data_IF_608266032262
#
_entry.id   IF_608266032262
#
_cell.length_a   1.000
_cell.length_b   1.000
_cell.length_c   1.000
_cell.angle_alpha   90.00
_cell.angle_beta   90.00
_cell.angle_gamma   90.00
#
_symmetry.space_group_name_H-M   'P 1'
#
loop_
_entity.id
_entity.type
_entity.pdbx_description
1 polymer ?
#
# COMPACT_ATOMS: atom_id res chain seq x y z
N UNK A 1 22.02 12.84 -30.72
CA UNK A 1 20.55 13.06 -30.39
C UNK A 1 19.87 12.09 -30.58
N UNK A 2 19.34 10.56 -29.60
CA UNK A 2 19.10 9.72 -29.61
C UNK A 2 17.41 9.34 -28.67
N UNK A 3 16.84 8.34 -28.49
CA UNK A 3 15.60 8.51 -27.82
C UNK A 3 16.50 7.94 -26.46
N UNK A 4 15.78 8.39 -25.26
CA UNK A 4 16.27 7.74 -23.60
C UNK A 4 15.91 6.58 -23.54
N UNK A 5 16.71 5.80 -23.23
CA UNK A 5 16.50 4.42 -22.28
C UNK A 5 15.06 4.65 -21.54
N UNK A 6 14.59 5.81 -21.18
CA UNK A 6 13.32 5.43 -20.19
C UNK A 6 12.61 5.78 -21.18
N UNK A 7 12.41 6.23 -22.52
CA UNK A 7 11.29 6.80 -23.19
C UNK A 7 10.29 5.58 -23.50
N UNK A 8 8.94 5.58 -22.81
CA UNK A 8 7.78 4.25 -23.30
C UNK A 8 6.77 4.89 -23.92
N UNK A 9 5.99 3.85 -24.42
CA UNK A 9 4.81 4.33 -25.29
C UNK A 9 3.94 3.31 -24.57
N UNK A 10 2.84 3.60 -24.75
CA UNK A 10 1.36 2.86 -24.20
C UNK A 10 0.57 3.28 -25.19
N UNK A 11 -0.10 2.08 -25.60
CA UNK A 11 -0.64 2.22 -26.71
C UNK A 11 -2.69 2.22 -26.08
N UNK A 12 -3.40 2.98 -26.81
CA UNK A 12 -4.69 3.99 -25.97
C UNK A 12 -5.78 2.99 -26.88
N UNK A 13 -7.21 3.30 -26.63
CA UNK A 13 -7.90 2.80 -27.62
C UNK A 13 -7.70 4.42 -29.29
N UNK A 14 -8.45 3.56 -29.76
CA UNK A 14 -8.35 4.79 -31.41
C UNK A 14 -7.40 4.80 -31.90
N UNK A 15 -5.96 4.17 -31.75
CA UNK A 15 -4.46 3.97 -32.30
C UNK A 15 -4.05 4.97 -32.10
N UNK A 16 -4.26 5.98 -30.66
CA UNK A 16 -3.26 6.75 -29.81
C UNK A 16 -2.44 6.20 -29.03
N UNK A 17 -0.94 7.06 -28.71
CA UNK A 17 -0.20 6.36 -27.90
C UNK A 17 0.10 7.28 -27.07
N UNK A 18 0.18 7.14 -25.87
CA UNK A 18 1.02 7.89 -24.33
C UNK A 18 2.41 7.44 -24.56
N UNK A 19 3.15 8.83 -25.21
CA UNK A 19 4.31 8.71 -24.99
C UNK A 19 4.95 9.61 -23.90
N UNK A 20 6.01 8.75 -23.29
CA UNK A 20 6.55 9.77 -22.25
C UNK A 20 8.05 9.26 -21.42
N UNK A 21 8.62 9.60 -21.01
CA UNK A 21 10.00 9.25 -20.22
C UNK A 21 9.14 8.97 -18.77
N UNK A 22 10.09 7.54 -18.52
CA UNK A 22 9.16 7.44 -17.22
C UNK A 22 9.57 7.53 -15.88
N UNK A 23 10.55 8.04 -16.07
CA UNK A 23 11.74 9.07 -14.76
C UNK A 23 10.67 10.54 -14.59
N UNK A 24 10.41 10.90 -15.65
CA UNK A 24 9.41 12.54 -15.73
C UNK A 24 7.91 12.43 -15.70
N UNK A 25 7.78 11.93 -16.21
CA UNK A 25 6.06 11.54 -16.90
C UNK A 25 5.50 12.79 -17.48
N UNK A 26 5.95 13.19 -18.59
CA UNK A 26 5.75 14.44 -19.12
C UNK A 26 5.10 13.76 -20.45
N UNK A 27 3.47 13.56 -20.47
CA UNK A 27 3.16 13.07 -20.76
C UNK A 27 2.52 13.31 -22.78
N UNK A 28 3.36 12.35 -23.87
CA UNK A 28 2.49 13.40 -25.12
C UNK A 28 1.51 12.25 -25.58
N UNK A 29 0.54 12.78 -26.35
CA UNK A 29 -0.27 11.98 -26.63
C UNK A 29 -0.27 12.03 -28.31
N UNK A 30 -0.03 11.26 -28.90
CA UNK A 30 0.66 11.21 -30.72
C UNK A 30 -0.47 9.92 -31.40
N UNK A 31 -0.85 10.14 -32.96
CA UNK A 31 -0.78 8.71 -33.56
C UNK A 31 -0.30 8.03 -34.10
N UNK A 32 -0.29 7.32 -34.70
CA UNK A 32 0.88 6.35 -35.34
C UNK A 32 1.21 6.72 -36.45
N UNK A 33 1.33 7.99 -37.32
CA UNK A 33 1.74 8.55 -37.99
C UNK A 33 2.89 9.38 -37.15
N UNK A 34 2.53 10.33 -36.13
CA UNK A 34 3.44 10.96 -35.18
C UNK A 34 4.51 10.31 -34.69
N UNK A 35 3.63 9.00 -34.00
CA UNK A 35 5.03 8.20 -33.40
C UNK A 35 6.02 7.44 -34.38
N UNK A 36 5.89 6.79 -35.57
CA UNK A 36 6.89 6.77 -36.37
C UNK A 36 7.71 8.06 -36.48
N UNK A 37 7.61 9.09 -36.56
CA UNK A 37 8.25 10.65 -37.74
C UNK A 37 8.99 10.84 -36.21
N UNK A 38 8.45 10.59 -34.76
CA UNK A 38 9.56 10.50 -33.72
C UNK A 38 10.61 9.30 -33.53
N UNK A 39 10.23 8.31 -33.66
CA UNK A 39 11.01 7.26 -33.97
C UNK A 39 11.98 7.17 -34.66
N UNK A 40 11.81 7.46 -35.87
CA UNK A 40 12.55 7.91 -37.11
C UNK A 40 13.06 9.17 -36.83
N UNK A 41 13.20 10.14 -36.15
CA UNK A 41 13.97 11.14 -35.69
C UNK A 41 13.72 12.37 -36.88
N UNK A 42 12.46 12.17 -37.67
CA UNK A 42 11.96 12.63 -38.84
C UNK A 42 11.11 14.06 -38.51
N UNK A 43 11.40 14.76 -37.41
CA UNK A 43 10.43 15.84 -37.20
C UNK A 43 11.20 16.87 -37.02
N UNK A 44 10.12 18.14 -37.46
CA UNK A 44 10.45 19.22 -37.17
C UNK A 44 11.43 19.64 -35.96
N UNK A 45 12.60 20.78 -36.17
CA UNK A 45 13.70 21.60 -35.50
C UNK A 45 13.08 22.11 -34.15
N UNK A 46 11.57 22.80 -34.50
CA UNK A 46 11.08 23.32 -33.08
C UNK A 46 10.12 21.79 -32.17
N UNK A 47 9.86 20.46 -32.33
CA UNK A 47 9.28 19.62 -32.21
C UNK A 47 10.93 18.83 -31.09
N UNK A 48 11.92 18.72 -31.92
CA UNK A 48 12.26 18.30 -31.29
C UNK A 48 13.10 18.60 -30.03
N UNK A 49 13.31 20.21 -30.09
CA UNK A 49 13.33 20.81 -28.69
C UNK A 49 12.30 20.00 -27.58
N UNK A 50 10.79 20.87 -28.04
CA UNK A 50 9.96 19.86 -27.26
C UNK A 50 9.92 18.83 -26.45
N UNK A 51 10.65 17.41 -27.58
CA UNK A 51 11.02 15.82 -27.10
C UNK A 51 12.15 15.77 -26.39
N UNK A 52 12.68 17.21 -26.55
CA UNK A 52 14.02 17.14 -25.82
C UNK A 52 13.86 17.45 -23.99
N UNK A 53 12.64 18.69 -24.02
CA UNK A 53 12.55 19.23 -22.73
C UNK A 53 11.46 18.19 -22.01
N UNK A 54 10.78 17.73 -22.35
CA UNK A 54 10.19 16.50 -21.98
C UNK A 54 10.87 14.99 -21.62
N UNK A 55 12.19 15.25 -22.12
CA UNK A 55 12.92 13.63 -21.85
C UNK A 55 12.93 12.42 -23.25
N UNK A 56 11.88 12.70 -23.92
CA UNK A 56 11.54 11.79 -24.86
C UNK A 56 12.87 11.85 -25.43
N UNK A 57 13.61 12.68 -26.30
CA UNK A 57 14.76 12.87 -26.59
C UNK A 57 16.06 12.78 -25.81
N UNK A 58 17.41 12.66 -25.69
CA UNK A 58 18.46 13.24 -25.14
C UNK A 58 19.63 13.32 -26.29
N UNK A 59 20.50 14.43 -25.82
CA UNK A 59 21.37 14.52 -26.23
C UNK A 59 22.37 13.65 -26.80
N UNK A 60 22.76 13.15 -25.67
CA UNK A 60 23.56 11.61 -25.42
C UNK A 60 23.18 10.56 -24.22
N UNK A 61 23.50 10.05 -24.00
CA UNK A 61 23.42 8.51 -23.40
C UNK A 61 23.72 9.19 -21.68
N UNK A 62 24.57 10.19 -21.54
CA UNK A 62 24.79 10.43 -19.94
C UNK A 62 23.77 11.18 -19.32
N UNK A 63 22.79 12.11 -20.39
CA UNK A 63 21.82 11.89 -19.69
C UNK A 63 21.00 11.98 -18.55
N UNK A 64 20.71 10.48 -19.29
CA UNK A 64 19.55 9.54 -18.60
C UNK A 64 20.29 9.01 -17.27
N UNK A 65 21.55 8.86 -17.22
CA UNK A 65 22.04 8.39 -16.12
C UNK A 65 21.84 9.37 -15.05
N UNK A 66 22.63 10.23 -15.60
CA UNK A 66 22.50 11.87 -14.79
C UNK A 66 20.76 12.15 -13.96
N UNK A 67 19.91 11.68 -14.72
CA UNK A 67 18.66 11.66 -14.25
C UNK A 67 18.05 10.73 -13.23
N UNK A 68 18.65 9.87 -13.68
CA UNK A 68 18.63 8.55 -12.49
C UNK A 68 19.30 8.91 -11.40
N UNK A 69 20.65 9.14 -11.12
CA UNK A 69 21.11 9.30 -10.38
C UNK A 69 20.64 10.90 -9.65
N UNK A 70 19.63 11.57 -9.79
CA UNK A 70 19.01 12.43 -9.31
C UNK A 70 17.87 12.21 -8.77
N UNK A 71 16.83 10.94 -9.36
CA UNK A 71 16.05 10.27 -9.09
C UNK A 71 16.95 9.31 -7.65
N UNK A 72 17.88 8.46 -7.63
CA UNK A 72 18.66 7.86 -6.46
C UNK A 72 18.69 8.80 -5.43
N UNK A 73 19.34 9.78 -5.73
CA UNK A 73 19.75 10.83 -4.42
C UNK A 73 18.47 11.48 -3.76
N UNK A 74 17.21 11.50 -4.38
CA UNK A 74 15.77 11.66 -3.53
C UNK A 74 15.62 10.87 -2.69
N UNK A 75 15.68 9.23 -3.44
CA UNK A 75 15.28 7.65 -2.50
C UNK A 75 15.72 7.52 -1.91
N UNK A 76 17.39 8.19 -1.13
CA UNK A 76 18.23 8.12 -0.37
C UNK A 76 18.07 8.93 0.40
N UNK A 77 17.21 9.97 0.62
CA UNK A 77 17.29 11.21 1.13
C UNK A 77 15.98 10.71 2.45
N UNK A 78 15.60 9.93 1.71
CA UNK A 78 14.31 9.47 2.21
C UNK A 78 14.11 7.56 3.08
N UNK A 79 14.59 6.85 2.44
CA UNK A 79 14.95 5.71 3.04
C UNK A 79 16.00 5.26 4.05
N UNK A 80 15.19 4.56 4.62
CA UNK A 80 16.27 3.90 6.39
C UNK A 80 15.55 4.98 7.60
N UNK A 81 15.06 6.12 7.07
CA UNK A 81 13.95 7.06 8.63
C UNK A 81 12.59 6.02 8.67
N UNK A 82 12.86 5.87 10.58
CA UNK A 82 11.42 4.88 10.63
C UNK A 82 10.49 5.75 10.64
N UNK A 83 9.51 5.89 9.97
CA UNK A 83 8.20 6.75 9.98
C UNK A 83 7.13 6.01 10.41
N UNK A 84 7.38 4.88 10.44
CA UNK A 84 6.08 3.70 10.54
C UNK A 84 6.66 2.58 12.22
N UNK A 85 6.08 2.51 13.14
CA UNK A 85 6.07 1.47 13.82
C UNK A 85 4.70 0.42 14.12
N UNK A 86 5.03 -0.93 13.77
CA UNK A 86 3.75 -1.57 14.14
C UNK A 86 3.54 -2.34 15.39
N UNK A 87 3.28 -2.16 16.08
CA UNK A 87 2.61 -2.86 17.12
C UNK A 87 1.95 -4.01 17.28
N UNK A 88 2.76 -5.17 17.03
CA UNK A 88 1.96 -6.61 17.10
C UNK A 88 1.57 -6.90 18.60
N UNK A 89 0.26 -6.38 18.57
CA UNK A 89 0.07 -6.61 20.12
C UNK A 89 -0.25 -7.63 20.74
N UNK A 90 -0.29 -9.13 19.04
CA UNK A 90 -0.50 -10.37 19.83
C UNK A 90 -0.88 -10.89 18.50
N UNK A 91 -0.64 -12.68 18.52
CA UNK A 91 -0.45 -13.29 17.63
C UNK A 91 -1.91 -14.30 17.99
N UNK A 92 -2.78 -14.59 18.60
CA UNK A 92 -3.82 -14.86 18.89
C UNK A 92 -5.23 -13.96 18.14
N UNK A 93 -6.13 -14.51 17.72
CA UNK A 93 -6.88 -14.07 16.67
C UNK A 93 -8.31 -14.93 17.18
N UNK A 94 -9.17 -14.10 17.35
CA UNK A 94 -10.83 -15.04 17.76
C UNK A 94 -11.55 -15.15 16.47
N UNK A 95 -11.07 -14.77 15.30
CA UNK A 95 -11.33 -15.37 13.88
C UNK A 95 -10.56 -16.20 13.72
N UNK A 96 -10.77 -17.17 12.75
CA UNK A 96 -10.41 -17.94 11.30
C UNK A 96 -10.41 -17.35 10.04
N UNK A 97 -10.06 -16.59 9.65
CA UNK A 97 -10.06 -15.87 8.33
C UNK A 97 -9.83 -16.84 7.50
N UNK A 98 -10.39 -18.05 6.13
CA UNK A 98 -9.90 -18.88 5.15
C UNK A 98 -8.42 -18.35 4.19
N UNK A 99 -8.39 -16.89 3.73
CA UNK A 99 -7.20 -16.21 3.59
C UNK A 99 -6.69 -15.63 4.64
N UNK A 100 -6.09 -15.89 5.57
CA UNK A 100 -5.17 -15.35 6.27
C UNK A 100 -4.13 -15.29 6.15
N UNK A 101 -3.47 -14.60 5.68
CA UNK A 101 -2.21 -14.83 5.08
C UNK A 101 -1.04 -14.98 6.65
N UNK A 102 -1.43 -14.62 7.87
CA UNK A 102 -0.71 -14.75 8.91
C UNK A 102 -0.78 -16.20 9.51
N UNK A 103 -1.98 -16.52 9.41
CA UNK A 103 -2.40 -17.97 9.66
C UNK A 103 -1.58 -18.47 8.74
N UNK A 104 -2.08 -18.67 7.58
CA UNK A 104 -1.65 -19.35 6.41
C UNK A 104 0.08 -19.44 5.76
N UNK A 105 0.61 -18.71 6.56
CA UNK A 105 2.18 -18.34 6.18
C UNK A 105 2.91 -19.54 6.50
N UNK A 106 3.86 -20.56 5.27
CA UNK A 106 4.69 -21.44 5.28
C UNK A 106 5.26 -21.24 6.57
N UNK A 107 5.56 -20.06 7.23
CA UNK A 107 6.55 -20.11 8.77
C UNK A 107 5.78 -20.06 9.87
N UNK A 108 4.39 -20.70 10.01
CA UNK A 108 4.02 -20.45 11.13
C UNK A 108 3.81 -22.11 11.95
N UNK A 109 4.87 -21.55 13.29
CA UNK A 109 5.24 -22.67 14.31
C UNK A 109 4.75 -22.07 15.89
N UNK A 110 4.26 -21.15 16.03
CA UNK A 110 4.34 -20.85 17.34
C UNK A 110 3.08 -20.35 18.52
N UNK A 111 3.56 -20.61 19.46
CA UNK A 111 2.37 -20.53 20.37
C UNK A 111 2.02 -18.91 20.40
N UNK A 112 0.67 -18.88 20.87
CA UNK A 112 -0.38 -17.48 20.80
C UNK A 112 0.21 -16.87 22.33
N UNK A 113 0.56 -15.45 21.70
CA UNK A 113 1.70 -14.72 22.79
C UNK A 113 0.78 -13.17 22.78
N UNK A 114 0.44 -12.65 23.99
CA UNK A 114 0.28 -11.36 23.94
C UNK A 114 1.61 -10.23 24.36
N UNK A 115 2.08 -9.42 23.39
CA UNK A 115 2.72 -8.64 24.30
C UNK A 115 2.14 -7.72 25.88
N UNK A 116 3.67 -8.02 26.74
CA UNK A 116 3.77 -7.35 27.62
C UNK A 116 3.76 -5.70 27.58
N UNK A 117 3.05 -4.94 28.76
CA UNK A 117 3.42 -3.71 28.96
C UNK A 117 4.68 -2.72 28.92
N UNK A 118 5.28 -3.68 29.83
CA UNK A 118 6.99 -3.23 29.67
C UNK A 118 7.83 -3.13 28.19
N UNK A 119 7.20 -4.14 27.29
CA UNK A 119 7.53 -4.15 26.12
C UNK A 119 7.14 -3.47 25.12
N UNK A 120 5.57 -2.99 25.34
CA UNK A 120 5.36 -1.87 24.52
C UNK A 120 5.70 -0.37 24.69
N UNK A 121 5.68 -0.06 26.28
CA UNK A 121 6.79 1.00 26.81
C UNK A 121 7.82 1.47 26.45
N UNK A 122 9.16 0.27 26.07
CA UNK A 122 10.39 0.42 25.78
C UNK A 122 10.05 0.76 24.31
N UNK A 123 9.15 -0.11 23.45
CA UNK A 123 9.50 0.07 22.20
C UNK A 123 8.70 1.72 21.72
N UNK A 124 7.45 2.05 22.40
CA UNK A 124 6.81 3.56 22.13
C UNK A 124 8.22 4.61 22.92
N UNK A 125 8.84 4.32 23.87
CA UNK A 125 9.50 5.27 24.85
C UNK A 125 10.84 5.54 23.69
N UNK A 126 11.84 4.37 23.31
CA UNK A 126 12.98 4.32 22.03
C UNK A 126 12.11 4.88 20.66
N UNK A 127 11.03 4.59 20.28
CA UNK A 127 10.54 4.97 19.06
C UNK A 127 10.36 6.70 19.24
N UNK A 128 10.00 7.10 20.60
CA UNK A 128 9.80 8.43 20.17
C UNK A 128 11.13 8.98 20.93
N UNK A 129 11.76 9.12 21.05
CA UNK A 129 13.09 9.44 21.25
C UNK A 129 13.82 9.60 20.30
N UNK A 130 13.81 8.56 19.03
CA UNK A 130 14.24 8.38 17.42
C UNK A 130 14.27 9.20 17.10
N UNK A 131 12.35 9.56 17.22
CA UNK A 131 11.72 10.69 16.07
C UNK A 131 11.80 11.84 16.77
N UNK A 132 12.01 12.14 17.49
CA UNK A 132 12.68 13.75 18.29
C UNK A 132 13.94 13.95 17.61
N UNK A 133 15.49 13.01 17.53
CA UNK A 133 16.39 13.21 17.33
C UNK A 133 16.52 13.03 15.74
N UNK A 134 15.86 12.57 15.64
CA UNK A 134 15.57 12.22 13.64
C UNK A 134 14.73 13.46 12.87
N UNK A 135 14.42 14.52 14.13
CA UNK A 135 13.65 15.75 13.64
C UNK A 135 12.38 15.35 12.74
N UNK A 136 12.09 13.81 12.86
CA UNK A 136 11.00 13.29 12.29
C UNK A 136 9.36 14.21 13.04
N UNK A 137 8.68 14.38 12.00
CA UNK A 137 7.27 15.40 12.82
C UNK A 137 6.31 13.98 12.15
N UNK A 138 5.84 13.31 11.05
CA UNK A 138 5.04 12.68 10.30
C UNK A 138 5.35 11.34 10.56
N UNK A 139 5.00 11.28 12.02
CA UNK A 139 5.24 9.57 12.11
C UNK A 139 3.69 8.85 12.68
N UNK A 140 3.62 7.23 12.49
CA UNK A 140 2.80 6.76 12.85
C UNK A 140 2.91 5.62 13.86
N UNK A 141 2.31 5.21 14.50
CA UNK A 141 2.05 3.59 15.30
C UNK A 141 0.67 3.20 14.97
N UNK A 142 0.90 1.95 14.17
CA UNK A 142 0.10 0.64 14.14
C UNK A 142 0.05 -0.28 14.52
N UNK A 143 -1.41 -0.25 15.43
CA UNK A 143 -1.74 -1.50 16.11
C UNK A 143 -1.96 -2.89 15.25
N UNK A 144 -1.72 -4.01 15.31
CA UNK A 144 -1.56 -4.86 14.58
C UNK A 144 -1.82 -6.11 15.15
N UNK A 145 -1.90 -7.52 14.44
CA UNK A 145 -1.85 -8.69 14.88
C UNK A 145 -2.47 -9.90 14.82
N UNK A 146 -2.99 -10.94 15.32
CA UNK A 146 -3.73 -11.58 14.59
C UNK A 146 -5.02 -10.58 15.04
N UNK A 147 -5.80 -10.36 16.36
CA UNK A 147 -6.50 -9.43 16.41
C UNK A 147 -6.29 -8.25 17.64
N UNK A 148 -5.70 -7.00 17.19
CA UNK A 148 -4.98 -6.63 18.32
C UNK A 148 -6.37 -6.12 19.65
N UNK A 149 -7.30 -5.84 19.40
CA UNK A 149 -8.31 -5.76 20.63
C UNK A 149 -8.68 -6.78 21.63
N UNK A 150 -7.64 -8.00 21.30
CA UNK A 150 -7.41 -8.52 22.18
C UNK A 150 -6.48 -8.42 23.63
N UNK A 151 -5.53 -7.62 23.46
CA UNK A 151 -4.49 -6.72 23.95
C UNK A 151 -4.86 -5.46 24.02
N UNK A 152 -6.27 -5.00 24.30
CA UNK A 152 -6.45 -3.77 24.78
C UNK A 152 -6.14 -2.65 25.70
N UNK A 153 -5.48 -3.59 26.81
CA UNK A 153 -4.75 -2.12 28.01
C UNK A 153 -3.29 -2.41 27.12
N UNK A 154 -2.99 -2.71 26.57
CA UNK A 154 -1.85 -2.03 25.85
C UNK A 154 -1.49 -0.88 25.18
N UNK A 155 -2.80 -1.06 24.09
CA UNK A 155 -3.01 0.03 23.63
C UNK A 155 -3.27 1.32 24.24
N UNK A 156 -4.57 1.04 25.09
CA UNK A 156 -4.43 2.03 25.83
C UNK A 156 -3.00 2.89 26.68
N UNK A 157 -2.10 2.17 26.90
CA UNK A 157 -1.43 2.12 27.41
C UNK A 157 0.08 3.33 26.58
N UNK A 158 0.14 2.77 25.28
CA UNK A 158 1.12 3.17 24.59
C UNK A 158 0.20 4.84 24.20
N UNK A 159 -1.30 4.76 24.05
CA UNK A 159 -1.91 5.96 23.69
C UNK A 159 -1.53 7.03 25.04
N UNK A 160 -1.67 6.40 26.05
CA UNK A 160 -1.42 7.55 27.36
C UNK A 160 -0.03 7.79 27.39
N UNK A 161 0.84 6.96 27.26
CA UNK A 161 2.02 7.54 27.22
C UNK A 161 2.76 8.54 26.30
N UNK A 162 2.20 8.56 24.90
CA UNK A 162 2.22 9.18 23.63
C UNK A 162 1.89 10.52 24.08
N UNK A 163 0.83 10.63 24.79
CA UNK A 163 -0.21 12.02 25.37
C UNK A 163 1.06 12.71 26.19
N UNK A 164 0.97 11.62 27.53
CA UNK A 164 1.93 12.34 28.41
C UNK A 164 3.31 12.95 27.96
N UNK A 165 4.16 12.46 26.74
CA UNK A 165 4.92 13.24 26.42
C UNK A 165 4.47 14.31 25.52
N UNK A 166 3.56 14.55 24.70
CA UNK A 166 2.48 15.31 24.06
C UNK A 166 3.36 14.68 22.88
N UNK A 167 3.78 13.81 22.16
CA UNK A 167 4.13 13.43 21.45
C UNK A 167 2.95 13.57 19.65
N UNK A 168 3.52 14.09 18.34
CA UNK A 168 2.57 14.21 17.63
C UNK A 168 2.63 12.80 16.61
N UNK A 169 2.84 11.63 17.25
CA UNK A 169 2.41 10.23 16.53
C UNK A 169 1.01 10.19 16.37
N UNK A 170 0.55 9.96 15.26
CA UNK A 170 -0.60 9.35 14.54
C UNK A 170 -1.05 7.89 15.09
N UNK A 171 -2.38 7.64 15.49
CA UNK A 171 -2.53 6.07 15.68
C UNK A 171 -3.54 5.59 14.63
N UNK A 172 -3.39 4.59 14.33
CA UNK A 172 -4.05 3.60 13.25
C UNK A 172 -3.80 2.27 14.15
N UNK A 173 -5.26 1.66 13.54
CA UNK A 173 -5.96 -0.10 13.90
C UNK A 173 -6.30 -0.22 12.55
N UNK A 174 -5.88 -1.83 12.63
CA UNK A 174 -6.95 -2.94 11.67
C UNK A 174 -7.13 -3.93 12.65
N UNK A 175 -8.69 -4.35 12.68
CA UNK A 175 -9.37 -5.20 13.58
C UNK A 175 -10.24 -5.63 12.61
N UNK A 176 -10.80 -7.05 13.16
CA UNK A 176 -12.10 -7.51 12.68
C UNK A 176 -13.30 -6.81 13.40
N UNK A 177 -12.99 -5.62 14.25
CA UNK A 177 -14.27 -4.98 15.25
C UNK A 177 -14.89 -6.10 15.90
N UNK A 178 -15.38 -7.15 16.13
CA UNK A 178 -16.38 -7.80 16.65
C UNK A 178 -15.81 -7.86 18.08
N UNK A 179 -14.49 -7.18 18.83
CA UNK A 179 -14.20 -7.12 19.79
C UNK A 179 -14.93 -5.49 20.94
N UNK A 180 -14.77 -4.66 19.70
CA UNK A 180 -14.98 -2.87 19.68
C UNK A 180 -16.26 -3.17 21.13
N UNK A 181 -15.97 -2.02 22.18
CA UNK A 181 -17.63 -2.15 22.95
C UNK A 181 -17.44 -0.72 23.00
N UNK A 182 -18.88 -0.02 23.38
CA UNK A 182 -19.05 1.65 23.46
C UNK A 182 -17.82 1.77 24.02
N UNK A 183 -17.63 1.59 24.82
CA UNK A 183 -16.61 2.38 25.99
C UNK A 183 -14.91 2.52 24.78
N UNK A 184 -14.74 1.39 24.16
CA UNK A 184 -13.51 0.71 23.38
C UNK A 184 -13.44 2.13 22.39
N UNK A 185 -14.79 2.27 21.61
CA UNK A 185 -15.09 3.26 20.33
C UNK A 185 -14.83 4.61 20.76
N UNK A 186 -15.36 5.44 21.89
CA UNK A 186 -15.88 6.78 22.54
C UNK A 186 -14.10 6.85 23.13
N UNK A 187 -13.15 5.71 23.64
CA UNK A 187 -11.82 5.94 23.68
C UNK A 187 -10.68 6.07 22.27
N UNK A 188 -11.39 5.44 21.57
CA UNK A 188 -10.49 5.64 20.44
C UNK A 188 -10.56 6.87 19.58
N UNK A 189 -12.19 7.01 19.70
CA UNK A 189 -12.92 8.18 18.79
C UNK A 189 -11.84 9.74 19.75
N UNK A 190 -11.76 9.67 20.87
CA UNK A 190 -11.18 10.93 21.99
C UNK A 190 -9.34 11.12 21.49
N UNK A 191 -8.95 9.74 21.20
CA UNK A 191 -7.78 9.74 21.25
C UNK A 191 -7.35 9.94 19.68
N UNK A 192 -7.92 10.27 18.69
CA UNK A 192 -8.51 10.43 17.37
C UNK A 192 -7.50 9.11 16.52
N UNK A 193 -7.52 7.95 16.80
CA UNK A 193 -7.47 6.88 16.38
C UNK A 193 -7.97 6.28 15.22
N UNK A 194 -7.49 6.09 14.10
CA UNK A 194 -8.07 5.62 12.90
C UNK A 194 -8.26 4.29 12.58
N UNK A 195 -9.72 3.37 12.79
CA UNK A 195 -9.62 2.15 12.44
C UNK A 195 -10.03 1.77 11.29
N UNK A 196 -9.51 0.76 10.59
CA UNK A 196 -9.60 0.13 9.49
C UNK A 196 -10.57 -0.89 9.81
N UNK A 197 -11.70 -1.16 9.56
CA UNK A 197 -12.61 -2.65 9.70
C UNK A 197 -12.30 -3.16 8.78
N UNK A 198 -12.09 -4.45 9.40
CA UNK A 198 -12.17 -5.46 8.35
C UNK A 198 -13.79 -6.37 8.32
N UNK A 199 -13.85 -5.91 6.58
CA UNK A 199 -14.98 -6.89 6.62
C UNK A 199 -14.94 -6.88 4.67
N UNK A 200 -15.74 -7.80 4.15
CA UNK A 200 -15.56 -8.07 2.87
C UNK A 200 -16.62 -7.77 1.96
N UNK A 201 -17.69 -7.26 2.76
CA UNK A 201 -18.83 -7.26 1.29
C UNK A 201 -20.24 -7.75 2.62
N UNK A 202 -21.19 -7.98 1.61
CA UNK A 202 -22.41 -8.06 2.06
C UNK A 202 -22.17 -9.64 3.03
N UNK A 203 -23.19 -9.79 3.63
CA UNK A 203 -23.46 -10.89 4.81
C UNK A 203 -23.14 -12.61 3.95
N UNK A 204 -23.43 -12.98 3.16
CA UNK A 204 -23.19 -14.04 2.61
C UNK A 204 -22.20 -14.03 1.89
N UNK A 205 -20.92 -13.37 1.39
CA UNK A 205 -19.21 -13.06 1.16
C UNK A 205 -18.49 -12.82 2.07
N UNK A 206 -19.03 -12.16 3.10
CA UNK A 206 -18.30 -11.91 4.32
C UNK A 206 -18.37 -13.03 5.37
N UNK A 207 -19.19 -13.85 5.96
CA UNK A 207 -19.19 -14.91 6.54
C UNK A 207 -18.42 -16.20 5.94
N UNK A 208 -19.06 -16.47 4.53
CA UNK A 208 -17.68 -17.30 3.99
C UNK A 208 -16.14 -17.55 4.32
N UNK A 209 -16.33 -16.30 4.44
CA UNK A 209 -14.49 -15.70 4.56
C UNK A 209 -13.96 -15.83 5.71
N UNK A 210 -14.91 -14.97 7.12
CA UNK A 210 -14.69 -14.64 8.05
C UNK A 210 -15.73 -14.99 8.99
N UNK A 211 -14.81 -15.83 9.78
CA UNK A 211 -15.25 -17.43 10.48
C UNK A 211 -14.90 -17.21 12.13
N UNK A 212 -15.61 -17.27 12.87
CA UNK A 212 -15.66 -17.23 14.12
C UNK A 212 -14.50 -18.71 14.65
N UNK A 213 -12.95 -19.05 15.43
CA UNK A 213 -12.69 -19.89 16.22
C UNK A 213 -13.81 -21.36 16.85
N UNK A 214 -14.58 -20.37 17.50
CA UNK A 214 -15.48 -21.09 18.62
C UNK A 214 -16.77 -21.12 18.35
N UNK A 215 -17.32 -20.49 17.39
CA UNK A 215 -18.95 -20.49 17.27
C UNK A 215 -19.45 -19.86 15.75
N UNK A 216 -20.51 -20.50 15.58
CA UNK A 216 -21.05 -19.90 13.90
C UNK A 216 -22.02 -18.66 13.86
N UNK A 217 -21.78 -17.65 15.16
CA UNK A 217 -22.01 -16.69 15.10
C UNK A 217 -21.95 -16.04 13.37
N UNK A 218 -22.55 -15.31 13.25
CA UNK A 218 -22.05 -14.05 11.77
C UNK A 218 -21.34 -13.06 12.45
N UNK A 219 -19.76 -12.99 11.55
CA UNK A 219 -19.46 -12.24 12.01
C UNK A 219 -19.78 -10.78 11.68
N UNK A 220 -20.30 -10.58 10.49
CA UNK A 220 -21.04 -9.81 9.69
C UNK A 220 -21.79 -9.11 10.48
N UNK A 221 -23.21 -9.62 10.82
CA UNK A 221 -24.10 -9.01 11.83
C UNK A 221 -23.46 -8.48 13.32
N UNK A 222 -22.48 -9.09 14.02
CA UNK A 222 -21.24 -8.71 14.85
C UNK A 222 -20.67 -7.01 14.35
N UNK A 223 -20.12 -6.93 13.78
CA UNK A 223 -19.58 -5.83 13.12
C UNK A 223 -20.26 -4.66 12.69
N UNK A 224 -21.32 -5.01 11.93
CA UNK A 224 -22.75 -3.75 11.31
C UNK A 224 -23.03 -3.32 12.44
N UNK A 225 -23.76 -4.04 13.91
CA UNK A 225 -23.91 -3.13 14.96
C UNK A 225 -23.17 -2.22 15.42
N UNK A 226 -21.97 -2.13 15.01
CA UNK A 226 -21.20 -1.43 15.91
C UNK A 226 -21.08 0.14 15.23
N UNK A 227 -21.13 -0.01 13.63
CA UNK A 227 -21.13 1.25 12.60
C UNK A 227 -22.29 2.40 13.47
N UNK A 228 -23.32 2.33 13.83
CA UNK A 228 -23.78 3.60 14.37
C UNK A 228 -23.40 3.63 15.54
N UNK A 229 -22.49 3.31 16.03
CA UNK A 229 -22.24 3.71 17.65
C UNK A 229 -20.90 4.59 17.12
N UNK A 230 -20.11 3.93 16.27
CA UNK A 230 -18.60 4.41 15.61
C UNK A 230 -19.04 5.94 15.35
N UNK A 231 -20.62 6.37 14.40
CA UNK A 231 -20.93 7.36 13.77
C UNK A 231 -21.01 8.21 15.04
N UNK A 232 -22.07 7.84 15.48
CA UNK A 232 -22.66 8.88 16.83
C UNK A 232 -21.13 9.51 17.89
N UNK A 233 -20.48 8.63 17.69
CA UNK A 233 -19.47 8.68 18.54
C UNK A 233 -17.72 10.02 17.58
N UNK A 234 -18.62 9.69 16.44
CA UNK A 234 -17.58 10.77 15.72
C UNK A 234 -16.17 9.83 15.59
N UNK A 235 -15.95 8.27 15.94
CA UNK A 235 -14.36 7.77 15.28
C UNK A 235 -14.56 8.14 13.77
N UNK A 236 -13.24 8.01 13.66
CA UNK A 236 -12.66 7.99 12.39
C UNK A 236 -12.33 6.32 11.88
N UNK A 237 -13.53 6.06 11.04
CA UNK A 237 -13.09 5.02 10.48
C UNK A 237 -13.19 4.44 9.01
N UNK A 238 -12.63 3.55 8.55
CA UNK A 238 -12.73 3.08 6.61
C UNK A 238 -12.58 1.38 6.98
N UNK A 239 -13.17 0.72 5.87
CA UNK A 239 -13.51 -0.67 5.67
C UNK A 239 -11.80 -1.38 4.78
N UNK A 240 -11.34 -2.33 5.70
CA UNK A 240 -10.66 -2.80 5.24
C UNK A 240 -10.95 -4.17 4.52
N UNK A 241 -10.82 -3.86 2.98
CA UNK A 241 -12.06 -4.69 2.33
C UNK A 241 -10.75 -6.16 1.90
N UNK A 242 -10.73 -7.39 1.63
CA UNK A 242 -9.87 -8.90 1.04
C UNK A 242 -10.78 -8.79 -0.30
N UNK A 243 -10.03 -8.61 -1.67
CA UNK A 243 -10.42 -8.87 -2.74
C UNK A 243 -10.60 -10.68 -3.07
N UNK A 244 -11.66 -11.19 -2.79
CA UNK A 244 -11.51 -13.03 -3.01
C UNK A 244 -11.97 -13.45 -4.25
N UNK A 245 -11.78 -14.52 -4.76
CA UNK A 245 -12.24 -14.43 -6.28
C UNK A 245 -13.68 -14.71 -5.94
N UNK A 246 -14.19 -15.40 -4.61
CA UNK A 246 -15.95 -15.30 -4.79
C UNK A 246 -16.21 -13.50 -4.01
N UNK A 247 -15.67 -12.81 -4.04
CA UNK A 247 -15.61 -11.51 -4.02
C UNK A 247 -15.97 -10.85 -5.78
N UNK A 248 -14.75 -11.43 -6.14
CA UNK A 248 -14.86 -11.03 -7.77
C UNK A 248 -16.49 -11.65 -8.70
N UNK A 249 -16.74 -12.54 -8.70
CA UNK A 249 -18.09 -12.50 -8.63
C UNK A 249 -19.55 -12.00 -8.43
N UNK A 250 -19.02 -11.39 -7.45
CA UNK A 250 -20.40 -10.54 -6.60
C UNK A 250 -19.89 -9.40 -6.68
N UNK A 251 -19.27 -8.38 -7.30
CA UNK A 251 -18.36 -7.35 -7.67
C UNK A 251 -19.49 -6.15 -7.48
N UNK A 252 -20.77 -6.39 -8.39
CA UNK A 252 -21.81 -5.47 -8.22
C UNK A 252 -22.50 -5.35 -7.17
N UNK A 253 -23.27 -6.31 -6.58
CA UNK A 253 -23.51 -6.42 -5.52
C UNK A 253 -22.87 -5.37 -4.07
N UNK A 254 -21.68 -5.84 -4.22
CA UNK A 254 -20.23 -5.18 -3.90
C UNK A 254 -19.98 -3.27 -3.70
N UNK A 255 -20.72 -3.30 -5.08
CA UNK A 255 -20.68 -1.84 -5.30
C UNK A 255 -21.84 -1.16 -4.30
N UNK A 256 -22.84 -1.39 -4.73
CA UNK A 256 -23.96 -0.90 -3.73
C UNK A 256 -23.98 -1.17 -2.61
N UNK A 257 -23.77 -2.71 -1.99
CA UNK A 257 -23.57 -2.74 -0.68
C UNK A 257 -22.84 -0.94 0.12
N UNK A 258 -21.61 -0.82 -0.35
CA UNK A 258 -20.92 -0.28 0.31
C UNK A 258 -21.30 1.29 0.24
N UNK A 259 -22.13 1.56 -1.17
CA UNK A 259 -23.04 2.83 -1.27
C UNK A 259 -24.34 2.96 -0.20
N UNK A 260 -24.78 1.95 0.24
CA UNK A 260 -25.36 1.78 0.84
C UNK A 260 -25.66 1.96 2.64
N UNK A 261 -24.03 1.44 2.94
CA UNK A 261 -23.43 1.61 4.18
C UNK A 261 -23.01 3.24 4.61
N UNK A 262 -22.61 3.23 3.37
CA UNK A 262 -22.63 5.13 3.12
C UNK A 262 -21.18 5.70 4.42
N UNK A 263 -20.33 4.65 4.00
CA UNK A 263 -18.86 5.05 4.60
C UNK A 263 -17.94 5.83 4.10
N UNK A 264 -17.08 6.40 4.73
CA UNK A 264 -16.12 7.25 4.64
C UNK A 264 -15.37 7.07 3.31
N UNK A 265 -14.62 5.75 3.62
CA UNK A 265 -13.25 5.54 2.98
C UNK A 265 -13.30 3.88 2.80
N UNK A 266 -12.75 3.23 1.83
CA UNK A 266 -12.77 2.03 1.84
C UNK A 266 -11.13 1.73 1.13
N UNK A 267 -10.63 0.53 2.13
CA UNK A 267 -9.18 -0.07 1.76
C UNK A 267 -9.08 -1.36 0.90
N UNK A 268 -8.93 -1.55 -0.39
CA UNK A 268 -8.68 -2.97 -0.75
C UNK A 268 -7.26 -3.43 -0.58
N UNK A 269 -7.58 -4.68 0.11
CA UNK A 269 -6.17 -5.84 -0.30
C UNK A 269 -6.32 -6.49 -1.15
N UNK A 270 -5.48 -6.84 -2.14
CA UNK A 270 -5.32 -7.94 -2.99
C UNK A 270 -5.08 -9.37 -2.04
N UNK A 271 -5.69 -10.30 -2.90
CA UNK A 271 -5.51 -11.60 -2.22
C UNK A 271 -3.81 -12.08 -2.03
N UNK A 272 -3.53 -12.27 -1.06
CA UNK A 272 -2.11 -12.98 -0.88
C UNK A 272 -2.04 -14.20 -1.20
N UNK A 273 -1.53 -14.65 -1.82
CA UNK A 273 -1.18 -16.20 -2.40
C UNK A 273 -0.26 -16.69 -1.35
N UNK A 274 -0.31 -17.95 -0.65
CA UNK A 274 0.87 -18.40 0.57
C UNK A 274 1.40 -19.41 -0.32
N UNK A 275 1.62 -19.92 -1.86
CA UNK A 275 1.97 -20.44 -2.59
C UNK A 275 1.98 -20.29 -3.30
N UNK A 276 2.33 -21.17 -5.04
CA UNK A 276 1.68 -20.78 -6.50
C UNK A 276 0.75 -21.40 -6.41
N UNK A 277 -0.24 -20.91 -7.00
CA UNK A 277 -1.31 -21.59 -7.89
C UNK A 277 -1.70 -20.63 -9.65
N UNK A 278 -2.27 -21.77 -9.82
CA UNK A 278 -2.44 -21.87 -11.46
C UNK A 278 -3.80 -20.40 -11.35
N UNK A 279 -3.78 -19.83 -12.32
CA UNK A 279 -4.78 -18.98 -12.39
C UNK A 279 -4.31 -17.92 -12.00
N UNK A 280 -3.44 -17.66 -11.17
CA UNK A 280 -3.25 -16.08 -10.26
C UNK A 280 -2.92 -14.62 -11.16
N UNK A 281 -3.26 -14.71 -12.91
CA UNK A 281 -2.34 -14.05 -13.42
C UNK A 281 -3.96 -13.52 -13.87
N UNK A 282 -4.70 -14.23 -13.86
CA UNK A 282 -6.23 -13.97 -14.35
C UNK A 282 -6.67 -13.36 -13.14
N UNK A 283 -6.69 -13.97 -11.96
CA UNK A 283 -7.07 -13.14 -10.73
C UNK A 283 -6.66 -11.49 -10.47
N UNK A 284 -5.41 -11.12 -10.82
CA UNK A 284 -4.68 -9.75 -10.13
C UNK A 284 -5.66 -9.06 -11.34
N UNK A 285 -5.38 -9.30 -12.79
CA UNK A 285 -5.82 -8.94 -13.69
C UNK A 285 -7.32 -8.71 -13.63
N UNK A 286 -8.22 -9.35 -12.87
CA UNK A 286 -9.98 -9.43 -12.75
C UNK A 286 -9.91 -8.41 -11.50
N UNK A 287 -8.80 -8.63 -10.28
CA UNK A 287 -9.09 -7.96 -9.47
C UNK A 287 -8.78 -6.10 -9.94
N UNK A 288 -7.67 -5.36 -10.89
CA UNK A 288 -7.22 -4.33 -11.12
C UNK A 288 -8.11 -4.03 -11.64
N UNK A 289 -9.13 -4.52 -12.62
CA UNK A 289 -10.54 -3.96 -13.32
C UNK A 289 -11.15 -3.77 -12.58
N UNK A 290 -11.47 -4.77 -11.14
CA UNK A 290 -12.82 -3.81 -10.54
C UNK A 290 -12.16 -2.62 -9.53
N UNK A 291 -10.76 -2.68 -9.25
CA UNK A 291 -10.32 -1.75 -8.53
C UNK A 291 -10.52 -0.30 -9.39
N UNK A 292 -10.65 -0.35 -10.48
CA UNK A 292 -10.53 0.77 -11.48
C UNK A 292 -12.50 1.19 -11.09
N UNK A 293 -12.91 0.30 -11.73
CA UNK A 293 -14.87 -0.03 -11.89
C UNK A 293 -15.04 0.57 -10.08
N UNK A 294 -14.57 0.51 -8.84
CA UNK A 294 -14.86 0.43 -7.77
C UNK A 294 -14.49 1.94 -7.42
N UNK A 295 -13.27 3.00 -7.59
CA UNK A 295 -12.68 3.97 -7.86
C UNK A 295 -13.52 5.15 -8.63
N UNK A 296 -14.10 4.74 -9.94
CA UNK A 296 -14.93 5.20 -10.62
C UNK A 296 -16.62 5.67 -10.09
N UNK A 297 -17.03 4.26 -9.42
CA UNK A 297 -18.39 4.13 -8.90
C UNK A 297 -18.28 5.03 -7.58
N UNK A 298 -17.15 4.99 -6.69
CA UNK A 298 -17.01 5.34 -5.41
C UNK A 298 -16.71 6.86 -5.59
N UNK A 299 -16.35 7.02 -6.20
CA UNK A 299 -15.92 8.64 -6.38
C UNK A 299 -16.79 9.45 -6.32
N UNK A 300 -18.19 9.17 -7.34
CA UNK A 300 -19.06 9.66 -7.26
C UNK A 300 -19.79 10.01 -6.13
N UNK A 301 -19.66 9.03 -5.12
CA UNK A 301 -20.59 8.71 -3.61
C UNK A 301 -19.90 9.42 -2.69
N UNK A 302 -18.33 10.07 -3.13
CA UNK A 302 -18.15 10.64 -1.93
C UNK A 302 -17.61 9.46 -0.99
N UNK A 303 -16.91 8.43 -1.26
CA UNK A 303 -16.34 7.48 -0.75
C UNK A 303 -14.97 7.27 -1.45
N UNK A 304 -14.05 7.22 -0.17
CA UNK A 304 -12.40 7.53 -1.30
C UNK A 304 -11.81 6.28 -0.96
N UNK A 305 -11.51 5.92 -1.95
CA UNK A 305 -10.72 4.88 -2.74
C UNK A 305 -9.00 4.24 -2.02
N UNK A 306 -8.91 4.12 -1.01
CA UNK A 306 -7.18 4.27 -0.47
C UNK A 306 -6.20 3.36 -1.16
N UNK A 307 -6.67 2.56 -2.25
CA UNK A 307 -5.66 1.66 -2.78
C UNK A 307 -5.67 2.51 -4.14
N UNK A 308 -6.35 3.26 -5.17
CA UNK A 308 -6.17 3.15 -6.71
C UNK A 308 -5.52 4.59 -6.27
N UNK A 309 -5.92 5.48 -5.50
CA UNK A 309 -5.86 7.12 -5.40
C UNK A 309 -4.63 7.51 -5.32
N UNK A 310 -3.67 6.23 -3.93
CA UNK A 310 -2.23 6.60 -4.22
C UNK A 310 -1.08 6.64 -5.42
N UNK A 311 -2.05 6.20 -6.84
CA UNK A 311 -0.98 5.91 -7.49
C UNK A 311 -1.39 7.37 -8.91
N UNK A 312 -2.86 7.40 -8.38
CA UNK A 312 -3.32 8.89 -9.25
C UNK A 312 -2.64 9.81 -8.79
N UNK A 313 -2.60 9.71 -7.43
CA UNK A 313 -2.09 11.07 -6.81
C UNK A 313 -0.30 11.15 -7.16
N UNK A 314 0.38 10.23 -6.86
CA UNK A 314 1.54 10.20 -7.52
C UNK A 314 1.84 10.86 -8.78
N UNK A 315 0.73 10.28 -9.61
CA UNK A 315 0.83 10.43 -11.22
C UNK A 315 0.80 12.34 -11.59
N UNK A 316 -0.45 12.79 -10.36
CA UNK A 316 -0.87 14.24 -10.83
C UNK A 316 0.18 14.96 -10.03
N UNK A 317 0.59 14.57 -9.16
CA UNK A 317 1.95 15.74 -8.58
C UNK A 317 2.92 15.57 -8.75
N UNK A 318 3.77 14.80 -9.63
CA UNK A 318 4.68 14.22 -10.18
C UNK A 318 5.65 13.97 -9.52
N UNK A 319 4.75 13.42 -8.33
CA UNK A 319 6.19 12.41 -7.51
C UNK A 319 6.27 11.27 -7.40
N UNK A 320 7.58 11.02 -8.17
CA UNK A 320 7.78 9.42 -7.91
C UNK A 320 7.91 8.64 -6.68
N UNK A 321 6.60 7.48 -7.30
CA UNK A 321 6.98 6.56 -5.61
C UNK A 321 7.83 5.82 -5.49
N UNK A 322 8.14 6.15 -4.74
CA UNK A 322 9.51 5.30 -4.21
C UNK A 322 9.14 3.85 -3.41
N UNK A 323 7.62 3.67 -2.62
CA UNK A 323 7.47 2.45 -2.31
C UNK A 323 6.11 2.56 -1.96
N UNK A 324 5.12 1.20 -1.93
CA UNK A 324 3.98 1.97 -2.10
C UNK A 324 3.84 0.56 -0.41
N UNK A 325 4.45 0.41 0.47
CA UNK A 325 4.53 0.26 1.71
C UNK A 325 6.24 0.63 2.72
N UNK A 326 5.73 0.79 3.96
CA UNK A 326 7.10 1.21 4.53
C UNK A 326 8.15 0.27 4.78
N UNK A 327 8.20 -0.92 4.45
CA UNK A 327 8.80 -1.72 4.35
C UNK A 327 10.61 -1.36 3.19
N UNK A 328 9.78 -1.39 2.18
CA UNK A 328 10.59 -0.85 0.72
C UNK A 328 11.32 0.28 1.44
N UNK A 329 12.40 0.33 1.36
CA UNK A 329 13.24 1.57 1.45
C UNK A 329 13.61 1.52 3.07
N UNK A 330 13.11 0.44 4.01
CA UNK A 330 13.52 0.22 5.55
C UNK A 330 12.70 1.48 6.78
N UNK A 331 11.63 2.22 6.00
CA UNK A 331 11.10 3.13 6.88
C UNK A 331 9.67 2.73 7.73
N UNK A 332 9.67 1.39 8.13
CA UNK A 332 9.03 0.67 9.33
C UNK A 332 9.66 -0.07 9.79
N UNK A 333 9.17 -0.46 11.17
CA UNK A 333 9.81 -1.65 11.47
C UNK A 333 8.46 -2.49 12.16
N UNK A 334 8.72 -3.86 12.83
CA UNK A 334 7.63 -3.85 13.44
C UNK A 334 7.77 -4.68 14.62
N UNK A 335 6.98 -4.13 15.50
CA UNK A 335 7.67 -4.67 17.14
C UNK A 335 6.78 -6.09 17.46
N UNK A 336 6.95 -7.07 17.58
CA UNK A 336 6.36 -8.45 18.22
C UNK A 336 6.34 -8.93 19.39
N UNK A 337 4.86 -9.41 19.54
CA UNK A 337 4.96 -9.74 21.59
C UNK A 337 5.82 -9.91 21.95
N UNK A 338 6.68 -10.63 21.45
CA UNK A 338 7.80 -10.98 22.75
C UNK A 338 9.06 -9.67 22.08
N UNK A 339 8.70 -9.24 21.89
CA UNK A 339 9.98 -7.55 21.50
C UNK A 339 10.77 -8.02 20.38
N UNK A 340 10.39 -9.12 19.94
CA UNK A 340 11.74 -9.22 18.47
C UNK A 340 11.08 -8.47 17.59
N UNK A 341 11.97 -7.64 16.80
CA UNK A 341 11.65 -6.79 15.89
C UNK A 341 11.96 -7.45 14.11
N UNK A 342 11.48 -6.95 13.23
CA UNK A 342 11.62 -7.23 11.77
C UNK A 342 11.37 -6.07 11.60
N UNK A 343 11.38 -6.36 9.93
CA UNK A 343 10.64 -4.99 8.90
C UNK A 343 9.60 -4.79 8.76
N UNK A 344 9.09 -6.06 8.23
CA UNK A 344 7.73 -6.51 7.79
C UNK A 344 6.61 -6.80 8.47
N UNK A 345 5.43 -6.50 8.93
CA UNK A 345 4.77 -7.50 10.49
C UNK A 345 4.06 -8.35 9.63
N UNK A 346 4.32 -9.28 8.59
CA UNK A 346 3.92 -10.27 7.78
C UNK A 346 4.46 -11.40 8.24
N UNK A 347 5.88 -10.74 9.18
CA UNK A 347 7.07 -12.24 9.15
C UNK A 347 6.31 -12.54 10.85
N UNK A 348 4.65 -12.19 10.85
CA UNK A 348 4.63 -12.19 12.79
C UNK A 348 5.10 -14.00 13.67
N UNK A 349 4.99 -14.90 12.65
CA UNK A 349 4.39 -15.43 13.04
C UNK A 349 5.84 -16.59 12.75
N UNK A 350 6.75 -16.32 12.40
CA UNK A 350 8.20 -16.65 11.84
C UNK A 350 9.36 -15.89 12.86
N UNK A 351 10.73 -16.49 12.88
CA UNK A 351 11.81 -15.89 13.38
C UNK A 351 12.69 -15.70 12.35
N UNK A 352 12.34 -15.78 10.90
CA UNK A 352 12.90 -15.35 9.79
C UNK A 352 12.81 -13.83 9.88
N UNK A 353 14.00 -13.13 9.35
CA UNK A 353 14.12 -11.60 9.34
C UNK A 353 13.87 -10.93 10.34
N UNK A 354 14.21 -11.56 11.89
CA UNK A 354 14.43 -10.81 12.99
C UNK A 354 15.81 -10.30 12.93
N UNK A 355 15.40 -8.84 13.07
CA UNK A 355 16.94 -7.71 13.42
C UNK A 355 17.26 -7.49 15.01
N UNK A 356 16.95 -8.02 15.70
CA UNK A 356 17.15 -7.49 17.04
C UNK A 356 15.52 -7.72 17.58
N UNK A 357 16.22 -7.30 19.54
CA UNK A 357 14.92 -7.08 20.51
C UNK A 357 14.67 -6.16 20.83
N UNK A 358 13.57 -5.27 20.84
CA UNK A 358 13.06 -3.90 21.25
C UNK A 358 13.31 -3.51 22.74
N UNK A 359 13.60 -4.91 23.36
CA UNK A 359 13.99 -4.57 25.02
C UNK A 359 15.17 -4.59 25.02
N UNK A 360 15.96 -5.08 24.32
CA UNK A 360 18.30 -5.03 24.20
C UNK A 360 18.52 -3.88 23.45
N UNK A 361 18.19 -3.76 22.42
CA UNK A 361 18.50 -2.99 21.27
C UNK A 361 17.94 -1.37 21.21
N UNK A 362 18.63 -0.46 20.58
CA UNK A 362 18.35 0.59 20.37
C UNK A 362 18.02 0.67 19.10
N UNK A 363 16.65 1.91 18.73
CA UNK A 363 16.40 1.87 17.18
C UNK A 363 17.56 1.66 16.44
N UNK A 364 18.62 2.57 16.54
CA UNK A 364 19.76 2.66 15.76
C UNK A 364 20.65 1.72 15.53
N UNK A 365 20.50 0.48 16.35
CA UNK A 365 21.09 -0.85 16.45
C UNK A 365 20.29 -1.86 15.46
N UNK A 366 18.95 -1.70 15.63
CA UNK A 366 18.12 -2.29 15.27
C UNK A 366 18.28 -1.94 13.30
N UNK A 367 18.57 -0.25 13.37
CA UNK A 367 18.74 0.08 12.07
C UNK A 367 20.06 -0.40 10.81
N UNK A 368 20.80 -0.51 12.14
CA UNK A 368 22.22 -1.03 11.05
C UNK A 368 22.28 -2.83 10.90
N UNK A 369 21.27 -3.10 10.83
CA UNK A 369 20.96 -4.52 10.23
C UNK A 369 21.09 -4.82 8.40
N UNK A 370 21.83 -5.81 8.40
CA UNK A 370 22.17 -6.51 7.00
C UNK A 370 20.52 -6.32 6.38
N UNK A 371 19.82 -6.65 6.83
CA UNK A 371 18.29 -6.72 6.90
C UNK A 371 17.82 -5.73 6.60
N UNK A 372 18.30 -4.44 6.64
CA UNK A 372 17.68 -2.85 6.31
C UNK A 372 17.90 -2.55 5.37
N UNK A 373 19.13 -3.03 4.97
CA UNK A 373 19.99 -2.93 3.55
C UNK A 373 19.09 -3.63 2.49
N UNK A 374 18.87 -4.99 2.64
CA UNK A 374 17.73 -5.69 1.74
C UNK A 374 17.03 -4.71 1.51
N UNK A 375 16.21 -4.34 2.13
CA UNK A 375 14.83 -3.54 1.73
C UNK A 375 14.79 -2.56 1.47
N UNK A 376 15.71 -1.92 1.40
CA UNK A 376 16.65 -0.19 1.00
C UNK A 376 16.81 -1.04 -0.71
N UNK A 377 17.58 -1.99 -0.66
CA UNK A 377 18.08 -2.33 -2.19
C UNK A 377 16.61 -3.46 -2.92
N UNK A 378 15.93 -3.20 -2.26
CA UNK A 378 14.06 -3.65 -2.82
C UNK A 378 13.86 -2.33 -3.49
N UNK A 379 13.86 -1.39 -3.45
CA UNK A 379 13.40 0.19 -3.94
C UNK A 379 13.28 -0.76 -6.03
N UNK A 380 12.37 -0.30 -6.68
CA UNK A 380 12.50 -0.31 -8.28
C UNK A 380 13.63 0.06 -9.05
N UNK A 381 14.31 1.25 -8.13
CA UNK A 381 15.42 2.11 -8.85
C UNK A 381 17.15 0.99 -8.91
N UNK A 382 16.91 -0.48 -8.53
CA UNK A 382 18.10 -0.76 -8.42
C UNK A 382 17.59 -2.42 -8.87
N UNK A 383 16.64 -2.42 -9.73
CA UNK A 383 16.39 -3.47 -10.23
C UNK A 383 15.97 -3.41 -11.85
N UNK A 384 17.05 -3.92 -12.78
CA UNK A 384 17.04 -3.55 -14.40
C UNK A 384 15.55 -3.85 -15.03
N UNK A 385 14.64 -4.95 -14.55
CA UNK A 385 13.64 -5.18 -15.11
C UNK A 385 12.26 -3.88 -15.03
N UNK A 386 12.83 -3.36 -13.69
CA UNK A 386 12.13 -1.93 -13.21
C UNK A 386 12.33 -0.67 -13.70
N UNK A 387 13.81 -0.95 -13.92
CA UNK A 387 14.28 0.61 -14.62
C UNK A 387 13.84 0.40 -15.99
N UNK A 388 13.55 -0.45 -16.50
CA UNK A 388 13.24 -0.58 -17.80
C UNK A 388 11.54 -0.52 -18.29
N UNK A 389 10.87 -0.47 -16.74
CA UNK A 389 8.99 -0.93 -16.86
C UNK A 389 8.57 0.62 -16.83
N UNK A 390 7.48 0.69 -17.95
CA UNK A 390 6.44 1.72 -18.58
C UNK A 390 6.08 2.57 -17.30
N UNK A 391 5.97 2.10 -15.74
CA UNK A 391 4.69 1.87 -14.69
C UNK A 391 5.86 2.34 -13.70
N UNK A 392 7.06 2.51 -13.73
CA UNK A 392 8.08 2.66 -12.33
C UNK A 392 7.43 3.46 -12.05
N UNK A 393 7.59 4.93 -12.60
CA UNK A 393 7.26 6.07 -11.54
C UNK A 393 6.12 5.70 -10.58
N UNK A 394 4.97 4.89 -10.85
CA UNK A 394 3.72 4.99 -10.02
C UNK A 394 3.73 3.72 -9.17
N UNK A 395 5.00 3.11 -9.28
CA UNK A 395 4.71 1.60 -8.94
C UNK A 395 5.40 1.35 -7.10
N UNK A 396 6.48 1.61 -7.03
CA UNK A 396 6.76 1.27 -5.30
C UNK A 396 7.23 0.46 -4.86
N UNK A 397 7.22 -0.77 -5.97
CA UNK A 397 8.05 -2.23 -5.72
C UNK A 397 7.29 -2.98 -5.50
N UNK A 398 6.29 -2.79 -5.18
CA UNK A 398 5.23 -3.84 -4.61
C UNK A 398 5.83 -4.81 -3.42
N UNK A 399 5.32 -6.40 -2.77
CA UNK A 399 5.20 -6.49 -1.70
C UNK A 399 6.77 -7.88 -1.78
N UNK A 400 7.64 -8.22 -0.79
CA UNK A 400 8.33 -9.15 -0.76
C UNK A 400 7.82 -10.57 -0.63
N UNK A 401 7.13 -10.53 0.81
CA UNK A 401 6.21 -11.33 0.89
C UNK A 401 5.58 -12.28 0.28
N UNK A 402 5.22 -11.55 -0.84
CA UNK A 402 4.26 -12.16 -1.94
C UNK A 402 5.11 -12.50 -3.01
N UNK A 403 6.03 -12.17 -3.24
CA UNK A 403 7.16 -12.72 -4.14
C UNK A 403 7.97 -14.27 -3.87
N UNK A 404 7.90 -13.87 -2.46
CA UNK A 404 8.62 -15.27 -1.65
C UNK A 404 7.44 -15.84 -1.73
N UNK A 405 6.25 -16.02 -1.61
CA UNK A 405 5.63 -16.70 -1.71
C UNK A 405 5.00 -17.70 -2.83
N UNK A 406 5.24 -16.62 -4.23
CA UNK A 406 4.73 -17.30 -5.31
C UNK A 406 6.33 -17.91 -6.24
N UNK A 407 7.25 -17.28 -5.90
CA UNK A 407 8.62 -17.66 -6.54
C UNK A 407 9.66 -18.12 -5.51
N UNK A 408 9.58 -18.16 -4.45
CA UNK A 408 10.12 -18.74 -2.98
C UNK A 408 11.87 -17.84 -2.95
N UNK A 409 11.55 -16.81 -3.65
CA UNK A 409 12.62 -15.86 -3.78
C UNK A 409 11.80 -14.11 -3.07
N UNK A 410 12.22 -13.96 -2.02
CA UNK A 410 11.93 -12.38 -1.99
C UNK A 410 12.52 -10.97 -2.52
N UNK A 411 13.81 -11.33 -3.03
CA UNK A 411 14.27 -11.02 -4.12
C UNK A 411 13.53 -10.26 -5.52
N UNK A 412 12.78 -11.57 -5.86
CA UNK A 412 12.14 -11.52 -7.04
C UNK A 412 10.97 -10.39 -6.52
N UNK A 413 10.81 -9.65 -8.17
CA UNK A 413 9.77 -8.60 -8.46
C UNK A 413 8.46 -9.22 -7.76
N UNK A 414 7.53 -8.47 -7.51
CA UNK A 414 6.12 -8.83 -7.01
C UNK A 414 5.32 -8.60 -8.84
N UNK A 415 5.74 -9.67 -9.34
CA UNK A 415 4.60 -9.76 -10.86
C UNK A 415 2.78 -9.58 -10.46
N UNK A 416 2.62 -10.07 -9.68
CA UNK A 416 0.97 -9.62 -9.14
C UNK A 416 1.00 -8.07 -9.28
N UNK A 417 1.60 -7.36 -8.29
CA UNK A 417 1.69 -6.00 -8.43
C UNK A 417 1.57 -5.20 -9.17
N UNK A 418 2.93 -5.71 -10.30
CA UNK A 418 3.42 -5.50 -11.38
C UNK A 418 1.81 -5.37 -12.66
N UNK A 419 1.23 -6.28 -12.33
CA UNK A 419 -0.20 -6.62 -13.34
C UNK A 419 -1.05 -5.52 -12.86
N UNK A 420 -0.89 -5.03 -11.45
CA UNK A 420 -2.13 -4.14 -11.02
C UNK A 420 -1.67 -2.85 -11.61
N UNK A 421 -0.24 -2.60 -10.89
CA UNK A 421 0.40 -1.20 -11.70
C UNK A 421 0.07 -1.01 -12.90
N UNK A 422 0.12 -1.58 -13.70
CA UNK A 422 0.15 -1.51 -15.79
C UNK A 422 -1.32 -1.56 -15.75
N UNK A 423 -2.30 -1.86 -15.26
CA UNK A 423 -3.11 -1.53 -15.39
C UNK A 423 -3.92 -0.55 -15.48
N UNK A 424 -3.50 -0.03 -13.92
CA UNK A 424 -3.75 1.41 -13.56
C UNK A 424 -2.90 2.42 -14.13
N UNK A 425 -2.19 2.14 -14.58
CA UNK A 425 -1.70 3.25 -15.84
C UNK A 425 -1.82 3.37 -16.50
N UNK A 426 -2.34 2.07 -17.78
CA UNK A 426 -3.07 2.58 -18.65
C UNK A 426 -4.30 2.84 -18.56
N UNK A 427 -5.26 2.65 -17.10
CA UNK A 427 -6.29 3.47 -17.06
C UNK A 427 -6.27 5.27 -16.95
N UNK A 428 -5.15 5.66 -16.00
CA UNK A 428 -4.52 6.74 -16.00
C UNK A 428 -5.04 7.68 -17.09
N UNK A 429 -3.81 7.05 -18.27
CA UNK A 429 -3.57 7.44 -19.45
C UNK A 429 -4.46 7.44 -20.83
N UNK A 430 -5.31 6.71 -20.28
CA UNK A 430 -6.65 7.00 -20.64
C UNK A 430 -7.59 7.75 -20.77
N UNK A 431 -7.54 7.86 -19.50
CA UNK A 431 -8.87 8.90 -18.72
C UNK A 431 -8.04 10.23 -19.20
N UNK A 432 -6.92 10.66 -18.71
CA UNK A 432 -6.80 11.91 -19.21
C UNK A 432 -6.26 12.43 -20.30
N UNK A 433 -6.60 11.71 -21.67
CA UNK A 433 -6.55 11.83 -23.06
C UNK A 433 -7.92 12.15 -23.28
N UNK A 434 -9.01 10.92 -23.02
CA UNK A 434 -10.31 11.77 -22.32
C UNK A 434 -10.50 12.81 -22.08
N UNK A 435 -10.02 12.99 -21.62
CA UNK A 435 -10.49 14.47 -20.65
C UNK A 435 -10.15 15.53 -21.45
N UNK A 436 -9.31 15.88 -21.94
CA UNK A 436 -8.14 16.72 -23.22
C UNK A 436 -9.29 16.72 -24.04
N UNK A 437 -9.39 15.53 -24.91
CA UNK A 437 -9.92 15.58 -26.20
C UNK A 437 -12.13 16.11 -25.93
N UNK A 438 -12.41 16.11 -24.58
CA UNK A 438 -13.44 16.51 -23.80
C UNK A 438 -13.82 18.33 -24.03
N UNK A 439 -12.49 18.64 -23.00
CA UNK A 439 -12.28 20.09 -22.76
C UNK A 439 -11.85 20.89 -24.67
N UNK A 440 -11.44 20.09 -25.40
CA UNK A 440 -11.23 20.48 -26.63
C UNK A 440 -12.28 20.63 -27.61
N UNK A 441 -13.39 20.00 -27.34
CA UNK A 441 -14.51 19.54 -28.08
C UNK A 441 -15.75 21.14 -27.19
N UNK A 442 -15.27 21.60 -26.07
CA UNK A 442 -16.19 22.74 -25.35
C UNK A 442 -15.68 23.92 -25.84
N UNK A 443 -14.24 24.27 -25.81
CA UNK A 443 -13.67 25.46 -26.85
C UNK A 443 -14.40 25.87 -27.46
N UNK A 444 -14.35 24.75 -28.64
CA UNK A 444 -15.13 24.82 -30.22
C UNK A 444 -16.51 24.98 -30.60
N UNK A 445 -17.59 24.46 -29.59
CA UNK A 445 -19.32 24.83 -29.63
C UNK A 445 -19.03 26.61 -28.88
#
# INVERSE_FOLDING_TARGET
MILSRFFHKVELDNNIYAIFNSLMMDILYVDDKKLNEILDFNVKKEEKEKLLNVGIYVRYAKQDEDALNIVKERYNKVSGKVHIMYFVLTSACNLACKYCFIENCTFNNKVEMNMKKETSLNAIRKYTEYLKREEIEDASVIFYGGEPLVNWDVIVEVIEYAKAIKSSIKFSMVTNATLLSEEKIKYLAENKVEVGISIDGPKGLNDQNRIYRSSSKSVYDEVIKKFPKLKINNCKFGLSITISKDFLKQQDEVLEWLKELNVRSVFYNLYHYTHYEIGWKEYYKEASNFLIKSYEYLTNKNIYDGRLIRKIDSFFNNEFKFSDCGAIGGNQLAVKPNGDVCICHGYLKTDKYVIGNINEHSIDDLMSSDEIDFWKKRCTLNNDECLNCESIFICGGGCAIQAEALFRDRNHIDEPFCIHTKVALKWILQSCYNRMKNDTKKEVN
#
